data_IF_982375687217
#
_entry.id   IF_982375687217
#
_cell.length_a   1.000
_cell.length_b   1.000
_cell.length_c   1.000
_cell.angle_alpha   90.00
_cell.angle_beta   90.00
_cell.angle_gamma   90.00
#
_symmetry.space_group_name_H-M   'P 1'
#
loop_
_entity.id
_entity.type
_entity.pdbx_description
1 polymer ?
#
# COMPACT_ATOMS: atom_id res chain seq x y z
N UNK A 1 -2.48 18.54 -4.57
CA UNK A 1 -1.75 17.19 -4.61
C UNK A 1 -2.40 16.34 -4.48
N UNK A 2 -2.37 15.32 -5.27
CA UNK A 2 -3.08 13.83 -5.17
C UNK A 2 -2.05 12.98 -5.34
N UNK A 3 -1.92 11.95 -4.28
CA UNK A 3 -0.92 10.56 -4.31
C UNK A 3 -1.38 9.57 -4.81
N UNK A 4 -1.55 8.70 -5.57
CA UNK A 4 -1.68 7.29 -5.76
C UNK A 4 -0.84 6.49 -5.66
N UNK A 5 -1.69 5.48 -5.05
CA UNK A 5 -0.40 4.23 -4.41
C UNK A 5 -0.51 3.16 -4.94
N UNK A 6 -0.49 2.52 -5.89
CA UNK A 6 -0.65 1.16 -6.87
C UNK A 6 -0.05 0.05 -6.23
N UNK A 7 -1.01 -0.53 -5.92
CA UNK A 7 -0.73 -2.28 -5.86
C UNK A 7 -0.18 -3.12 -7.01
N UNK A 8 0.82 -3.79 -7.44
CA UNK A 8 0.98 -4.55 -8.74
C UNK A 8 1.12 -5.66 -7.92
N UNK A 9 0.68 -6.96 -8.29
CA UNK A 9 0.72 -8.24 -8.16
C UNK A 9 1.80 -8.67 -9.16
N UNK A 10 2.77 -8.46 -8.27
CA UNK A 10 4.05 -8.70 -9.52
C UNK A 10 5.51 -7.92 -8.45
N UNK A 11 6.14 -8.80 -8.32
CA UNK A 11 7.60 -8.42 -7.54
C UNK A 11 8.51 -9.18 -7.44
N UNK A 12 8.29 -10.06 -8.66
CA UNK A 12 9.64 -10.98 -9.34
C UNK A 12 10.49 -10.23 -10.53
N UNK A 13 9.84 -10.35 -11.58
CA UNK A 13 9.98 -9.75 -12.82
C UNK A 13 10.65 -8.83 -13.36
N UNK A 14 12.14 -8.48 -12.70
CA UNK A 14 12.69 -7.37 -13.02
C UNK A 14 12.62 -6.24 -14.28
N UNK A 15 12.35 -7.24 -15.68
CA UNK A 15 12.11 -6.37 -17.18
C UNK A 15 10.91 -5.68 -16.60
N UNK A 16 9.61 -6.58 -16.23
CA UNK A 16 8.23 -5.91 -16.26
C UNK A 16 8.21 -4.80 -15.31
N UNK A 17 8.68 -5.42 -14.27
CA UNK A 17 8.59 -4.13 -12.98
C UNK A 17 9.50 -2.90 -13.68
N UNK A 18 10.36 -2.86 -14.33
CA UNK A 18 11.31 -1.83 -15.51
C UNK A 18 10.39 -1.49 -16.10
N UNK A 19 9.48 -1.96 -16.92
CA UNK A 19 8.88 -1.27 -17.83
C UNK A 19 7.39 -0.21 -16.82
N UNK A 20 6.63 -1.27 -16.56
CA UNK A 20 6.12 -1.10 -15.24
C UNK A 20 6.55 0.90 -14.97
N UNK A 21 7.65 0.93 -14.12
CA UNK A 21 8.04 1.69 -14.03
C UNK A 21 8.17 3.18 -14.67
N UNK A 22 8.64 2.69 -15.67
CA UNK A 22 9.26 3.97 -17.18
C UNK A 22 7.61 3.99 -17.31
N UNK A 23 6.59 3.45 -17.36
CA UNK A 23 5.25 3.69 -17.88
C UNK A 23 4.71 5.20 -17.36
N UNK A 24 4.96 4.87 -15.55
CA UNK A 24 4.43 6.20 -14.92
C UNK A 24 5.45 7.32 -15.63
N UNK A 25 6.45 7.69 -16.36
CA UNK A 25 7.06 8.83 -16.62
C UNK A 25 7.30 9.40 -14.83
N UNK A 26 7.22 10.86 -14.40
CA UNK A 26 8.03 11.57 -13.76
C UNK A 26 7.20 11.87 -12.46
N UNK A 27 5.66 11.18 -12.29
CA UNK A 27 4.82 11.29 -11.68
C UNK A 27 5.28 9.80 -10.57
N UNK A 28 6.21 9.08 -10.81
CA UNK A 28 6.36 7.88 -10.24
C UNK A 28 7.84 8.27 -9.41
N UNK A 29 7.21 8.40 -7.77
CA UNK A 29 8.32 8.79 -6.66
C UNK A 29 8.88 8.20 -5.96
N UNK A 30 8.45 6.64 -5.71
CA UNK A 30 8.66 5.52 -5.16
C UNK A 30 8.39 4.25 -6.21
N UNK A 31 9.13 3.07 -6.49
CA UNK A 31 8.39 1.68 -6.17
C UNK A 31 9.07 0.92 -5.20
N UNK A 32 8.47 0.61 -4.08
CA UNK A 32 9.19 -0.66 -3.24
C UNK A 32 8.58 -2.15 -3.72
N UNK A 33 9.10 -2.57 -3.95
CA UNK A 33 8.88 -4.56 -4.39
C UNK A 33 9.42 -5.46 -3.73
N UNK A 34 8.33 -6.48 -3.15
CA UNK A 34 8.97 -7.13 -2.14
C UNK A 34 8.90 -8.57 -2.58
N UNK A 35 9.49 -9.57 -2.91
CA UNK A 35 9.87 -10.86 -4.01
C UNK A 35 8.83 -11.77 -2.50
N UNK A 36 8.65 -12.11 -1.85
CA UNK A 36 8.05 -13.03 -0.84
C UNK A 36 6.42 -12.49 -1.02
N UNK A 37 6.10 -11.67 -0.96
CA UNK A 37 4.48 -10.81 -1.03
C UNK A 37 4.36 -11.06 -2.37
N UNK A 38 5.70 -11.19 -3.36
CA UNK A 38 5.62 -10.72 -4.64
C UNK A 38 4.43 -9.71 -5.33
N UNK A 39 4.85 -8.76 -4.89
CA UNK A 39 3.76 -7.46 -5.08
C UNK A 39 4.57 -6.17 -5.06
N UNK A 40 4.13 -5.29 -5.55
CA UNK A 40 5.03 -4.31 -5.73
C UNK A 40 4.18 -2.68 -5.51
N UNK A 41 4.50 -1.93 -4.98
CA UNK A 41 3.91 -0.77 -4.28
C UNK A 41 4.39 0.51 -5.52
N UNK A 42 3.88 1.54 -6.27
CA UNK A 42 3.84 2.06 -7.03
C UNK A 42 3.50 3.44 -6.26
N UNK A 43 4.26 4.50 -5.51
CA UNK A 43 4.12 5.80 -5.06
C UNK A 43 4.10 7.07 -6.34
N UNK A 44 2.30 7.11 -6.83
CA UNK A 44 2.93 8.08 -7.75
C UNK A 44 2.16 9.62 -7.00
N UNK A 45 2.31 10.69 -7.42
CA UNK A 45 2.30 11.86 -7.02
C UNK A 45 2.37 12.76 -7.94
N UNK A 46 1.99 14.18 -8.08
CA UNK A 46 2.65 15.40 -8.62
C UNK A 46 1.84 16.81 -7.85
N UNK A 47 2.66 17.64 -8.16
CA UNK A 47 1.75 19.33 -7.52
C UNK A 47 0.27 19.20 -8.50
N UNK A 48 0.42 19.11 -9.71
CA UNK A 48 -0.79 18.79 -10.12
C UNK A 48 -1.89 17.63 -10.14
N UNK A 49 -2.74 17.29 -9.98
CA UNK A 49 -3.53 16.06 -9.16
C UNK A 49 -3.83 15.38 -10.91
N UNK A 50 -3.98 15.87 -11.48
CA UNK A 50 -3.90 14.95 -13.07
C UNK A 50 -3.25 14.26 -13.10
N UNK A 51 -1.79 14.76 -13.00
CA UNK A 51 -0.61 13.79 -13.42
C UNK A 51 -0.41 12.29 -12.39
N UNK A 52 -1.13 12.23 -11.17
CA UNK A 52 -1.31 10.79 -10.41
C UNK A 52 -1.51 9.79 -11.06
N UNK A 53 -3.24 11.14 -11.46
CA UNK A 53 -4.54 10.02 -12.32
C UNK A 53 -3.83 9.56 -14.00
N UNK A 54 -3.04 10.30 -14.61
CA UNK A 54 -2.45 9.68 -16.15
C UNK A 54 -1.40 8.98 -15.72
N UNK A 55 -0.99 8.41 -14.68
CA UNK A 55 0.17 8.34 -14.68
C UNK A 55 -0.32 7.02 -13.84
N UNK A 56 -1.23 6.52 -13.15
CA UNK A 56 -2.28 5.27 -12.52
C UNK A 56 -2.99 4.81 -13.87
N UNK A 57 -3.25 5.34 -14.78
CA UNK A 57 -3.55 4.85 -16.17
C UNK A 57 -2.88 4.12 -17.05
N UNK A 58 -1.60 4.88 -16.85
CA UNK A 58 -0.64 4.20 -17.35
C UNK A 58 0.26 3.22 -17.30
N UNK A 59 0.43 3.03 -15.39
CA UNK A 59 0.68 2.06 -15.20
C UNK A 59 -0.33 0.62 -15.30
N UNK A 60 -1.72 1.32 -14.83
CA UNK A 60 -2.55 0.24 -15.59
C UNK A 60 -2.28 -0.74 -16.82
N UNK A 61 -2.42 0.30 -17.74
CA UNK A 61 -2.57 -0.41 -19.25
C UNK A 61 -0.86 -0.89 -19.11
N UNK A 62 -0.19 -0.91 -18.67
CA UNK A 62 1.28 -1.39 -18.76
C UNK A 62 1.10 -2.97 -18.30
N UNK A 63 0.58 -2.77 -17.07
CA UNK A 63 0.79 -4.30 -16.13
C UNK A 63 -0.30 -4.93 -16.43
N UNK A 64 -1.70 -4.18 -17.07
CA UNK A 64 -2.89 -5.39 -17.87
C UNK A 64 -2.13 -6.07 -19.16
N UNK A 65 -1.27 -5.14 -19.65
CA UNK A 65 -0.66 -6.33 -20.88
C UNK A 65 0.34 -6.93 -20.82
N UNK A 66 1.14 -7.18 -19.58
CA UNK A 66 2.51 -8.00 -19.13
C UNK A 66 1.97 -9.00 -17.79
N UNK A 67 1.15 -8.75 -17.27
CA UNK A 67 0.64 -9.49 -16.34
C UNK A 67 -0.40 -10.28 -16.42
N UNK A 68 -0.12 -11.97 -15.80
CA UNK A 68 -1.16 -12.55 -15.83
C UNK A 68 -1.61 -13.42 -14.20
N UNK A 69 -2.93 -12.73 -13.98
CA UNK A 69 -3.18 -12.98 -12.22
C UNK A 69 -3.23 -15.09 -12.11
N UNK A 70 -3.30 -15.65 -13.16
CA UNK A 70 -3.48 -17.18 -12.74
C UNK A 70 -2.05 -17.60 -12.73
N UNK A 71 -1.10 -16.80 -13.52
CA UNK A 71 0.30 -17.36 -12.96
C UNK A 71 0.83 -16.97 -11.46
N UNK A 72 0.22 -15.88 -11.07
CA UNK A 72 0.50 -15.48 -9.89
C UNK A 72 0.70 -15.83 -8.44
N UNK A 73 1.55 -16.23 -7.41
CA UNK A 73 1.47 -17.22 -6.34
C UNK A 73 2.71 -16.12 -5.53
N UNK A 74 1.79 -15.81 -4.62
CA UNK A 74 2.60 -14.88 -3.37
C UNK A 74 1.83 -14.89 -1.87
N UNK A 75 2.37 -14.55 -0.73
CA UNK A 75 1.72 -14.82 0.62
C UNK A 75 1.25 -13.77 0.82
N UNK A 76 0.85 -12.02 -0.11
CA UNK A 76 -0.15 -11.29 0.19
C UNK A 76 -1.03 -11.36 -0.23
N UNK A 77 -2.24 -10.97 0.61
CA UNK A 77 -3.55 -11.44 -0.16
C UNK A 77 -3.96 -10.34 -1.49
N UNK A 78 -4.47 -10.58 -2.58
CA UNK A 78 -4.55 -9.90 -3.66
C UNK A 78 -6.10 -10.50 -4.57
N UNK A 79 -6.90 -9.40 -4.85
CA UNK A 79 -7.80 -9.52 -5.93
C UNK A 79 -7.12 -9.46 -7.34
N UNK A 80 -6.49 -9.33 -7.84
CA UNK A 80 -6.07 -9.16 -9.04
C UNK A 80 -4.51 -8.57 -9.45
N UNK A 81 -4.59 -8.28 -10.61
CA UNK A 81 -3.23 -8.04 -11.42
C UNK A 81 -2.57 -6.18 -10.56
N UNK A 82 -3.73 -5.36 -10.89
CA UNK A 82 -3.83 -4.38 -10.43
C UNK A 82 -4.79 -4.64 -9.22
N UNK A 83 -4.37 -4.77 -8.05
CA UNK A 83 -4.95 -4.98 -6.67
C UNK A 83 -5.93 -4.06 -5.82
N UNK A 84 -5.21 -2.81 -5.85
CA UNK A 84 -5.60 -1.58 -5.18
C UNK A 84 -4.95 -0.32 -5.80
N UNK A 85 -6.20 0.41 -5.91
CA UNK A 85 -5.93 1.70 -6.39
C UNK A 85 -6.45 2.68 -5.32
N UNK A 86 -5.20 3.13 -4.37
CA UNK A 86 -5.93 4.38 -3.47
C UNK A 86 -5.86 5.74 -3.85
N UNK A 87 -6.89 6.95 -3.96
CA UNK A 87 -6.11 7.85 -3.98
C UNK A 87 -6.32 8.66 -2.53
N UNK A 88 -5.35 9.63 -2.97
CA UNK A 88 -5.02 10.09 -1.55
C UNK A 88 -4.56 12.16 -1.33
N UNK A 89 -5.38 12.84 -0.84
CA UNK A 89 -5.61 13.80 -0.61
C UNK A 89 -4.45 14.71 0.24
N UNK A 90 -4.03 15.40 -0.34
CA UNK A 90 -2.74 15.93 0.58
C UNK A 90 -2.86 17.49 0.55
N UNK A 91 -2.59 18.07 1.61
CA UNK A 91 -2.10 19.50 1.99
C UNK A 91 -3.11 20.11 1.66
N UNK A 92 -3.89 20.99 1.47
CA UNK A 92 -5.04 21.88 1.06
C UNK A 92 -6.12 21.12 0.15
N UNK A 93 -5.65 19.71 -0.64
CA UNK A 93 -6.65 19.23 -1.75
C UNK A 93 -7.65 18.92 -0.47
N UNK A 94 -8.92 19.29 -1.18
CA UNK A 94 -9.96 18.44 -0.23
C UNK A 94 -10.26 17.08 -0.64
N UNK A 95 -10.49 16.22 0.32
CA UNK A 95 -10.73 14.95 0.24
C UNK A 95 -11.96 13.59 -0.70
N UNK A 96 -12.61 15.12 -0.79
CA UNK A 96 -13.35 15.09 -1.77
C UNK A 96 -12.94 14.82 -3.37
N UNK A 97 -11.73 15.28 -3.68
CA UNK A 97 -11.63 15.56 -5.17
C UNK A 97 -10.63 14.08 -5.03
N UNK A 98 -10.01 13.70 -4.03
CA UNK A 98 -9.57 12.26 -4.51
C UNK A 98 -10.54 10.89 -4.33
N UNK A 99 -11.84 10.95 -3.67
CA UNK A 99 -13.16 10.39 -3.70
C UNK A 99 -13.00 10.38 -5.35
N UNK A 100 -13.86 11.81 -6.09
CA UNK A 100 -13.73 12.00 -7.10
C UNK A 100 -12.96 11.07 -8.36
N UNK A 101 -11.49 11.48 -8.38
CA UNK A 101 -10.51 10.67 -8.95
C UNK A 101 -10.56 9.68 -8.89
N UNK A 102 -10.73 8.31 -7.79
CA UNK A 102 -11.07 6.97 -7.78
C UNK A 102 -12.06 6.69 -8.81
N UNK A 103 -13.09 7.42 -8.55
CA UNK A 103 -14.55 7.10 -9.02
C UNK A 103 -14.34 7.35 -10.83
N UNK A 104 -13.87 8.36 -11.24
CA UNK A 104 -13.48 8.64 -12.28
C UNK A 104 -12.25 7.60 -13.16
N UNK A 105 -11.24 6.87 -12.16
CA UNK A 105 -10.62 5.89 -12.42
C UNK A 105 -10.99 4.90 -12.63
N UNK A 106 -12.07 4.56 -11.57
CA UNK A 106 -12.89 3.46 -12.07
C UNK A 106 -13.56 3.27 -12.89
N UNK A 107 -14.62 4.03 -13.56
CA UNK A 107 -15.52 4.14 -14.79
C UNK A 107 -14.18 3.43 -15.22
N UNK A 108 -13.10 4.46 -16.01
CA UNK A 108 -12.24 4.63 -16.68
C UNK A 108 -12.17 2.89 -17.12
N UNK A 109 -11.71 2.46 -15.80
CA UNK A 109 -10.62 1.21 -16.16
C UNK A 109 -12.06 -0.26 -16.53
N UNK A 110 -12.99 0.27 -16.40
CA UNK A 110 -14.21 -0.95 -16.55
C UNK A 110 -14.69 -0.60 -17.97
N UNK A 111 -14.47 0.64 -18.39
CA UNK A 111 -14.64 1.41 -20.03
C UNK A 111 -13.33 0.29 -21.06
N UNK A 112 -12.17 0.45 -20.46
CA UNK A 112 -11.09 0.13 -21.18
C UNK A 112 -10.78 -1.25 -21.16
N UNK A 113 -10.48 -1.70 -19.96
CA UNK A 113 -10.25 -3.24 -19.24
C UNK A 113 -11.22 -4.24 -19.14
N UNK A 114 -12.46 -3.56 -19.07
CA UNK A 114 -13.37 -4.95 -18.05
C UNK A 114 -13.56 -5.26 -17.36
N UNK A 115 -12.40 -4.46 -16.46
CA UNK A 115 -12.48 -5.51 -15.33
C UNK A 115 -13.51 -5.22 -14.22
N UNK A 116 -13.96 -6.05 -12.97
CA UNK A 116 -14.68 -5.53 -12.21
C UNK A 116 -13.60 -4.68 -11.30
N UNK A 117 -14.83 -3.71 -10.39
CA UNK A 117 -14.27 -2.94 -9.47
C UNK A 117 -15.07 -2.77 -8.43
N UNK A 118 -14.50 -3.05 -7.19
CA UNK A 118 -14.93 -2.68 -5.96
C UNK A 118 -14.36 -1.45 -5.48
N UNK A 119 -15.38 -0.68 -5.14
CA UNK A 119 -15.04 0.53 -4.02
C UNK A 119 -14.56 0.59 -3.05
N UNK A 120 -13.96 1.09 -1.80
CA UNK A 120 -13.85 1.23 -0.77
C UNK A 120 -13.44 2.64 -0.24
N UNK A 121 -13.60 3.03 1.02
CA UNK A 121 -13.55 4.02 1.77
C UNK A 121 -14.01 5.10 1.02
N UNK A 122 -13.50 6.50 0.84
CA UNK A 122 -14.29 7.27 0.73
C UNK A 122 -15.16 7.44 -0.91
N UNK A 123 -15.13 6.82 -1.67
CA UNK A 123 -15.17 6.45 -2.94
C UNK A 123 -16.50 5.34 -2.61
N UNK A 124 -16.79 4.64 -1.34
CA UNK A 124 -17.59 3.75 -1.54
C UNK A 124 -18.84 4.03 -0.48
N UNK A 125 -20.16 4.49 -1.41
CA UNK A 125 -21.38 4.98 -0.46
C UNK A 125 -21.91 4.42 0.79
N UNK A 126 -20.68 3.03 1.06
CA UNK A 126 -20.98 2.32 2.16
C UNK A 126 -19.61 3.04 3.70
N UNK A 127 -18.68 3.19 2.73
CA UNK A 127 -17.23 3.74 3.49
C UNK A 127 -17.38 2.20 3.93
N UNK A 128 -17.24 1.36 3.23
CA UNK A 128 -16.62 0.23 3.98
C UNK A 128 -14.98 -0.32 4.01
N UNK A 129 -14.37 -0.85 4.83
CA UNK A 129 -12.58 -0.58 4.40
C UNK A 129 -12.28 -1.79 3.43
N UNK A 130 -10.78 -1.75 2.99
CA UNK A 130 -10.52 -2.37 1.94
C UNK A 130 -10.60 -3.69 2.30
N UNK A 131 -9.85 -4.20 3.92
CA UNK A 131 -10.45 -5.64 4.30
C UNK A 131 -11.59 -5.87 4.04
N UNK A 132 -12.67 -5.05 4.33
CA UNK A 132 -14.12 -5.58 3.93
C UNK A 132 -14.36 -5.95 2.64
N UNK A 133 -13.97 -4.63 1.78
CA UNK A 133 -14.01 -4.79 0.51
C UNK A 133 -13.71 -6.18 -0.23
N UNK A 134 -12.03 -6.73 0.04
CA UNK A 134 -11.37 -7.83 -0.46
C UNK A 134 -12.33 -8.72 0.28
N UNK A 135 -12.88 -8.96 1.68
CA UNK A 135 -13.49 -10.70 2.43
C UNK A 135 -14.75 -10.84 1.26
N UNK A 136 -15.21 -9.66 1.00
CA UNK A 136 -16.60 -9.78 0.51
C UNK A 136 -17.10 -10.14 -1.26
N UNK A 137 -16.39 -9.28 -1.63
CA UNK A 137 -15.43 -9.79 -2.97
C UNK A 137 -16.50 -10.88 -3.42
N UNK A 138 -16.95 -11.32 -4.64
CA UNK A 138 -17.65 -11.98 -5.47
C UNK A 138 -18.14 -13.16 -4.35
N UNK A 139 -18.34 -13.06 -2.60
CA UNK A 139 -18.96 -13.89 -2.32
C UNK A 139 -20.36 -13.38 -1.75
N UNK A 140 -20.54 -12.60 -1.08
CA UNK A 140 -21.87 -11.39 -0.50
C UNK A 140 -22.05 -10.35 -1.46
N UNK A 141 -21.04 -9.75 -1.98
CA UNK A 141 -20.58 -8.25 -2.34
C UNK A 141 -20.52 -8.89 -4.11
N UNK A 142 -21.12 -8.11 -5.08
CA UNK A 142 -21.03 -7.84 -6.07
C UNK A 142 -20.29 -6.83 -6.69
N UNK A 143 -19.36 -6.67 -7.82
CA UNK A 143 -18.41 -5.86 -7.72
C UNK A 143 -19.70 -4.49 -8.40
N UNK A 144 -19.02 -2.83 -8.02
CA UNK A 144 -19.74 -1.85 -7.77
C UNK A 144 -19.95 -1.35 -9.38
N UNK A 145 -19.05 -1.44 -9.86
CA UNK A 145 -19.03 -1.70 -11.34
C UNK A 145 -18.08 -2.28 -12.21
N UNK A 146 -19.06 -2.36 -13.49
CA UNK A 146 -18.10 -3.34 -14.32
C UNK A 146 -18.64 -4.86 -14.59
N UNK A 147 -18.03 -6.45 -14.87
CA UNK A 147 -18.76 -7.54 -15.01
C UNK A 147 -18.98 -8.14 -13.61
N UNK A 148 -19.70 -8.53 -13.51
CA UNK A 148 -19.98 -9.87 -12.23
C UNK A 148 -19.27 -10.68 -12.08
N UNK A 149 -18.36 -10.74 -13.18
CA UNK A 149 -17.19 -11.95 -12.74
C UNK A 149 -15.81 -11.40 -12.23
N UNK A 150 -14.89 -12.43 -11.94
CA UNK A 150 -13.50 -11.82 -12.27
C UNK A 150 -13.66 -11.93 -13.35
N UNK A 151 -12.33 -10.56 -14.29
CA UNK A 151 -11.69 -10.88 -15.22
C UNK A 151 -10.42 -11.85 -15.33
N UNK A 152 -10.28 -13.09 -16.63
CA UNK A 152 -9.54 -14.05 -16.60
C UNK A 152 -8.28 -13.66 -16.29
N UNK A 153 -7.25 -12.76 -16.80
CA UNK A 153 -6.27 -12.86 -16.67
C UNK A 153 -5.65 -11.64 -15.61
N UNK A 154 -6.61 -10.59 -15.53
CA UNK A 154 -6.72 -9.20 -14.63
C UNK A 154 -6.81 -9.52 -12.81
N UNK A 155 -7.85 -10.22 -12.63
CA UNK A 155 -8.97 -10.43 -11.23
C UNK A 155 -10.12 -9.55 -11.55
N UNK A 156 -9.93 -8.58 -10.25
CA UNK A 156 -10.87 -7.57 -10.34
C UNK A 156 -9.75 -6.25 -9.28
N UNK A 157 -10.44 -5.34 -9.34
CA UNK A 157 -9.44 -4.35 -8.58
C UNK A 157 -10.20 -3.49 -7.16
N UNK A 158 -9.56 -3.52 -6.49
CA UNK A 158 -10.30 -2.26 -5.20
C UNK A 158 -9.95 -1.09 -5.65
N UNK A 159 -10.97 -0.16 -5.89
CA UNK A 159 -10.69 1.39 -6.05
C UNK A 159 -11.11 2.23 -5.13
N UNK A 160 -10.35 2.91 -4.34
CA UNK A 160 -10.79 4.03 -3.05
C UNK A 160 -10.11 5.56 -2.90
N UNK A 161 -10.63 6.46 -1.68
CA UNK A 161 -10.18 7.15 -1.60
C UNK A 161 -10.08 7.12 -0.17
N UNK A 162 -8.84 7.18 0.45
CA UNK A 162 -8.94 7.56 1.73
C UNK A 162 -7.77 8.79 2.45
N UNK A 163 -7.58 8.67 3.70
CA UNK A 163 -6.77 9.79 4.77
C UNK A 163 -5.20 8.86 4.15
N UNK A 164 -4.25 9.79 4.50
CA UNK A 164 -3.20 9.09 4.15
C UNK A 164 -2.34 8.27 5.36
N UNK A 165 -1.87 6.80 4.77
CA UNK A 165 -1.40 5.53 5.88
C UNK A 165 -0.10 5.55 6.02
N UNK A 166 0.34 4.81 6.55
CA UNK A 166 1.98 4.60 6.97
C UNK A 166 2.11 2.97 6.82
N UNK A 167 2.43 2.27 6.43
CA UNK A 167 2.72 0.76 5.94
C UNK A 167 4.06 0.58 6.59
N UNK A 168 3.81 0.08 7.34
CA UNK A 168 5.92 -0.62 8.18
C UNK A 168 5.86 -2.05 8.31
N UNK A 169 6.85 -2.16 8.36
CA UNK A 169 6.86 -3.84 8.71
C UNK A 169 8.17 -3.85 10.19
N UNK A 170 7.92 -5.08 11.09
CA UNK A 170 8.89 -4.84 11.49
C UNK A 170 9.47 -6.38 11.53
N UNK A 171 10.53 -7.07 10.69
CA UNK A 171 11.16 -8.00 10.54
C UNK A 171 11.92 -8.50 11.84
N UNK A 172 11.41 -9.86 12.15
CA UNK A 172 12.00 -10.79 13.21
C UNK A 172 12.98 -12.00 12.87
N UNK A 173 13.89 -11.92 13.85
CA UNK A 173 15.54 -12.42 13.40
C UNK A 173 15.25 -13.89 13.91
N UNK A 174 14.06 -14.45 13.30
CA UNK A 174 13.62 -15.98 13.96
C UNK A 174 12.84 -16.47 12.71
N UNK A 175 12.87 -17.86 12.02
CA UNK A 175 11.79 -18.56 11.03
C UNK A 175 11.08 -18.84 11.76
N UNK A 176 9.52 -18.05 12.70
CA UNK A 176 8.72 -18.45 13.55
C UNK A 176 7.47 -17.74 13.73
N UNK A 177 6.68 -18.40 12.82
CA UNK A 177 6.03 -17.70 11.45
C UNK A 177 4.19 -17.63 12.93
N UNK A 178 4.51 -18.21 14.32
CA UNK A 178 3.45 -18.59 15.02
C UNK A 178 3.86 -16.92 16.04
N UNK A 179 4.64 -17.10 16.08
CA UNK A 179 5.12 -15.90 17.14
C UNK A 179 4.97 -14.48 16.39
N UNK A 180 5.01 -14.19 14.93
CA UNK A 180 4.88 -13.10 14.25
C UNK A 180 3.39 -12.99 14.39
N UNK A 181 2.79 -14.01 14.04
CA UNK A 181 1.02 -13.98 14.00
C UNK A 181 0.38 -13.27 15.52
N UNK A 182 1.06 -14.01 16.16
CA UNK A 182 0.81 -13.59 18.09
C UNK A 182 0.87 -12.11 18.16
N UNK A 183 2.18 -11.87 18.01
CA UNK A 183 2.54 -10.47 17.85
C UNK A 183 1.79 -9.40 17.16
N UNK A 184 1.68 -9.93 15.64
CA UNK A 184 0.57 -8.76 14.96
C UNK A 184 -0.77 -8.97 15.62
N UNK A 185 -1.75 -10.34 15.91
CA UNK A 185 -2.61 -10.22 17.10
C UNK A 185 -2.54 -9.07 18.49
N UNK A 186 -1.54 -9.38 19.16
CA UNK A 186 -1.42 -8.14 19.95
C UNK A 186 -1.18 -6.73 19.56
N UNK A 187 -0.66 -6.51 18.83
CA UNK A 187 -1.09 -4.68 18.15
C UNK A 187 -2.35 -4.17 17.11
N UNK A 188 -2.92 -5.41 17.08
CA UNK A 188 -3.84 -4.97 16.17
C UNK A 188 -5.54 -4.53 16.71
N UNK A 189 -5.48 -3.41 16.37
CA UNK A 189 -6.98 -2.58 16.46
C UNK A 189 -8.09 -3.37 17.27
N UNK A 190 -8.19 -4.22 15.74
CA UNK A 190 -9.53 -4.65 16.11
C UNK A 190 -9.04 -6.15 16.98
N UNK A 191 -8.47 -6.38 17.51
CA UNK A 191 -7.85 -7.56 18.45
C UNK A 191 -7.87 -6.96 20.01
N UNK A 192 -7.69 -5.33 20.17
CA UNK A 192 -7.25 -4.78 21.12
C UNK A 192 -6.16 -4.16 21.16
N UNK A 193 -5.45 -4.11 19.94
CA UNK A 193 -4.06 -3.29 20.16
C UNK A 193 -4.53 -1.90 19.70
N UNK A 194 -3.67 -1.72 19.44
CA UNK A 194 -3.20 -0.25 18.84
C UNK A 194 -4.13 0.67 18.34
N UNK A 195 -5.01 1.75 18.62
CA UNK A 195 -5.77 2.46 17.96
C UNK A 195 -5.02 2.62 16.05
N UNK A 196 -6.09 2.33 15.15
CA UNK A 196 -5.70 2.83 14.59
C UNK A 196 -4.78 1.68 13.28
N UNK A 197 -3.70 0.81 14.04
CA UNK A 197 -3.03 -0.12 13.66
C UNK A 197 -4.12 -1.82 13.26
N UNK A 198 -3.47 -1.85 11.79
CA UNK A 198 -4.00 -2.93 11.62
C UNK A 198 -2.58 -3.67 11.34
N UNK A 199 -2.49 -4.61 11.38
CA UNK A 199 -1.93 -5.88 11.15
C UNK A 199 -1.48 -7.31 11.02
N UNK A 200 -0.74 -7.79 10.05
CA UNK A 200 -0.85 -8.82 10.11
C UNK A 200 0.93 -9.98 10.28
N UNK A 201 1.12 -11.21 10.30
CA UNK A 201 1.79 -11.93 10.37
C UNK A 201 2.44 -12.37 9.03
N UNK A 202 4.02 -12.58 8.55
CA UNK A 202 3.94 -12.70 7.14
C UNK A 202 5.05 -13.87 7.47
N UNK A 203 5.06 -14.56 6.72
CA UNK A 203 6.54 -15.47 6.83
C UNK A 203 7.85 -14.88 5.76
N UNK A 204 8.99 -15.05 5.81
CA UNK A 204 9.84 -14.67 4.66
C UNK A 204 10.91 -15.62 4.07
N UNK A 205 10.96 -16.40 3.57
CA UNK A 205 11.39 -17.58 3.25
C UNK A 205 12.75 -17.28 3.04
N UNK A 206 12.68 -16.04 1.80
CA UNK A 206 13.96 -15.83 1.10
C UNK A 206 15.07 -15.48 2.35
N UNK A 207 15.07 -14.61 3.32
CA UNK A 207 15.31 -14.21 4.61
C UNK A 207 15.99 -15.23 5.68
N UNK A 208 15.08 -16.33 5.59
CA UNK A 208 14.58 -17.05 7.08
C UNK A 208 14.44 -16.64 8.14
N UNK A 209 13.53 -15.50 7.96
CA UNK A 209 13.15 -14.54 9.08
C UNK A 209 11.54 -14.86 8.86
N UNK A 210 10.70 -13.73 9.92
CA UNK A 210 9.13 -13.90 9.91
C UNK A 210 9.11 -11.86 10.25
N UNK A 211 8.33 -11.48 9.53
CA UNK A 211 7.69 -10.70 9.87
C UNK A 211 6.24 -9.84 10.37
N UNK A 212 6.21 -8.80 11.03
CA UNK A 212 4.81 -8.45 11.73
C UNK A 212 5.03 -7.23 11.00
N UNK A 213 3.89 -7.08 9.79
CA UNK A 213 3.17 -6.18 8.63
C UNK A 213 2.21 -5.17 9.71
N UNK A 214 2.34 -3.80 9.19
CA UNK A 214 1.37 -3.00 9.91
C UNK A 214 1.16 -1.84 8.73
N UNK A 215 -0.27 -1.48 8.99
CA UNK A 215 -0.78 -0.20 8.08
C UNK A 215 -1.37 0.38 9.50
N UNK A 216 -0.63 1.43 9.50
CA UNK A 216 -1.07 2.87 10.98
C UNK A 216 -2.25 3.56 9.74
N UNK A 217 -3.34 3.60 10.16
CA UNK A 217 -4.17 4.30 9.13
C UNK A 217 -5.11 5.08 9.92
N UNK A 218 -4.78 5.31 11.63
CA UNK A 218 -4.78 6.45 12.13
C UNK A 218 -3.82 7.42 12.73
N UNK A 219 -2.96 7.98 12.43
CA UNK A 219 -1.90 8.38 12.09
C UNK A 219 -1.95 9.51 13.32
N UNK A 220 -3.09 9.78 13.54
CA UNK A 220 -3.80 10.85 14.20
C UNK A 220 -3.87 10.19 16.05
N UNK A 221 -3.87 8.97 15.88
CA UNK A 221 -4.00 8.19 17.04
C UNK A 221 -2.88 7.08 17.56
N UNK A 222 -1.58 6.52 16.34
CA UNK A 222 -1.06 6.09 16.64
C UNK A 222 0.24 6.21 16.00
N UNK A 223 1.45 6.78 16.79
CA UNK A 223 2.46 7.19 15.77
C UNK A 223 3.50 6.14 15.25
N UNK A 224 4.20 5.91 13.92
CA UNK A 224 5.40 5.15 13.47
C UNK A 224 6.39 4.62 14.44
N UNK A 225 6.45 5.48 15.73
CA UNK A 225 7.89 5.06 16.61
C UNK A 225 6.82 4.76 17.63
N UNK A 226 5.52 4.57 18.15
CA UNK A 226 4.42 3.83 18.85
C UNK A 226 4.55 2.87 19.03
N UNK A 227 4.02 2.38 17.11
CA UNK A 227 3.46 1.11 16.90
C UNK A 227 5.23 0.30 16.55
N UNK A 228 5.62 0.49 16.44
CA UNK A 228 7.62 0.10 16.04
C UNK A 228 8.06 -0.70 17.60
N UNK A 229 8.20 0.37 18.28
CA UNK A 229 8.16 0.24 19.57
C UNK A 229 7.39 -0.58 20.83
N UNK A 230 6.33 -0.58 20.47
CA UNK A 230 5.29 -1.63 20.65
C UNK A 230 5.73 -3.00 20.30
N UNK A 231 5.54 -3.07 19.00
CA UNK A 231 6.34 -4.70 18.21
C UNK A 231 7.62 -5.12 18.64
N UNK A 232 8.41 -4.42 18.57
CA UNK A 232 9.92 -4.48 19.52
C UNK A 232 10.08 -5.08 20.97
N UNK A 233 9.13 -4.28 21.80
CA UNK A 233 8.81 -4.60 23.09
C UNK A 233 8.38 -6.04 22.98
N UNK A 234 7.09 -6.95 22.43
CA UNK A 234 6.61 -7.78 22.03
C UNK A 234 7.71 -9.03 21.53
N UNK A 235 8.22 -8.69 20.62
CA UNK A 235 9.73 -8.98 20.12
C UNK A 235 10.78 -9.95 21.48
N UNK A 236 11.25 -8.50 22.20
CA UNK A 236 12.08 -9.08 23.07
C UNK A 236 11.65 -9.64 24.38
N UNK A 237 10.19 -9.65 24.55
CA UNK A 237 9.52 -10.14 25.39
C UNK A 237 8.97 -11.87 25.18
N UNK A 238 9.78 -12.05 24.50
CA UNK A 238 9.31 -13.76 23.66
C UNK A 238 10.48 -13.87 23.24
N UNK A 239 11.81 -13.57 23.65
CA UNK A 239 13.17 -14.03 23.57
C UNK A 239 13.92 -14.16 22.12
N UNK A 240 13.24 -12.99 21.18
CA UNK A 240 13.90 -13.51 19.69
C UNK A 240 14.13 -11.72 20.00
N UNK A 241 15.07 -11.23 18.49
CA UNK A 241 15.62 -10.38 18.44
C UNK A 241 14.64 -9.62 17.15
N UNK A 242 14.43 -8.08 17.25
CA UNK A 242 14.41 -7.41 15.94
C UNK A 242 15.41 -7.52 14.73
N UNK A 243 15.14 -7.70 13.25
CA UNK A 243 15.98 -7.80 12.41
C UNK A 243 16.32 -6.53 11.50
N UNK A 244 15.12 -5.46 11.47
CA UNK A 244 14.61 -4.57 10.19
C UNK A 244 13.43 -4.16 10.66
N UNK A 245 13.54 -2.83 10.56
CA UNK A 245 12.46 -2.31 10.67
C UNK A 245 12.12 -1.50 8.73
N UNK A 246 11.14 -2.08 8.26
CA UNK A 246 11.25 -1.52 6.82
C UNK A 246 9.99 -1.00 6.31
N UNK A 247 9.67 0.28 5.88
CA UNK A 247 9.39 1.00 5.78
C UNK A 247 8.93 0.57 3.42
N UNK A 248 7.25 0.52 3.90
CA UNK A 248 6.77 0.14 2.55
C UNK A 248 6.62 1.41 2.16
N UNK A 249 7.27 2.13 0.61
CA UNK A 249 6.51 3.05 0.29
C UNK A 249 7.07 4.84 0.89
N UNK A 250 6.43 5.45 0.48
CA UNK A 250 6.30 6.86 1.08
C UNK A 250 5.85 7.35 2.18
N UNK A 251 5.77 8.67 3.19
CA UNK A 251 5.54 8.90 4.27
C UNK A 251 5.11 10.38 4.19
N UNK A 252 4.00 10.93 4.80
CA UNK A 252 4.04 12.10 5.27
C UNK A 252 4.80 12.78 5.79
N UNK A 253 5.51 13.91 5.38
CA UNK A 253 6.36 14.51 6.06
C UNK A 253 5.99 14.72 7.68
N UNK A 254 4.82 15.13 7.96
CA UNK A 254 3.63 15.15 9.42
C UNK A 254 4.31 13.90 10.29
N UNK A 255 3.84 12.71 9.70
CA UNK A 255 4.43 11.21 10.40
C UNK A 255 6.06 10.98 10.68
N UNK A 256 7.27 11.67 9.71
CA UNK A 256 8.58 11.44 10.33
C UNK A 256 8.58 12.54 11.14
N UNK A 257 8.34 13.71 10.95
CA UNK A 257 8.42 14.62 11.93
C UNK A 257 7.48 14.50 13.21
N UNK A 258 6.90 13.40 13.54
CA UNK A 258 6.59 13.40 14.87
C UNK A 258 7.18 12.16 15.50
N UNK A 259 7.77 11.65 14.59
CA UNK A 259 9.08 10.05 15.28
C UNK A 259 10.18 11.36 15.95
N UNK A 260 10.20 10.71 17.22
CA UNK A 260 12.41 11.51 17.50
C UNK A 260 13.34 10.88 16.82
N UNK A 261 14.15 11.91 16.68
CA UNK A 261 15.10 11.86 15.76
C UNK A 261 15.94 10.46 16.29
N UNK A 262 16.25 10.05 17.86
CA UNK A 262 16.58 8.49 18.12
C UNK A 262 15.98 7.94 17.60
N UNK A 263 14.64 7.28 17.01
CA UNK A 263 13.96 6.41 16.47
C UNK A 263 14.36 6.16 14.73
N UNK A 264 14.67 7.38 14.34
CA UNK A 264 14.69 7.72 13.12
C UNK A 264 15.81 7.28 12.40
N UNK A 265 17.56 7.38 13.64
CA UNK A 265 18.28 6.84 13.41
C UNK A 265 18.72 5.68 13.65
N UNK A 266 17.99 4.85 14.51
CA UNK A 266 18.14 3.43 14.95
C UNK A 266 17.60 2.48 13.83
N UNK A 267 16.25 3.14 13.25
CA UNK A 267 15.12 2.15 12.17
C UNK A 267 15.73 2.82 10.91
N UNK A 268 16.62 3.18 10.70
CA UNK A 268 16.80 3.83 9.30
C UNK A 268 15.98 4.40 8.42
N UNK A 269 15.32 4.70 9.36
CA UNK A 269 13.94 5.66 8.44
C UNK A 269 14.69 7.31 8.24
N UNK A 270 15.27 7.17 6.76
CA UNK A 270 15.79 8.53 6.78
C UNK A 270 15.06 9.91 5.90
N UNK A 271 14.93 10.77 5.80
CA UNK A 271 14.11 12.12 5.29
C UNK A 271 14.03 12.29 3.79
N UNK A 272 14.78 11.12 3.00
CA UNK A 272 14.59 10.79 1.56
C UNK A 272 12.82 9.72 1.23
N UNK A 273 12.78 9.56 2.61
CA UNK A 273 11.10 8.50 2.60
C UNK A 273 10.19 9.75 2.36
N UNK A 274 10.36 11.03 2.52
CA UNK A 274 9.31 11.63 2.66
C UNK A 274 8.69 12.24 1.88
N UNK A 275 7.28 11.89 1.11
CA UNK A 275 6.81 12.28 -0.57
C UNK A 275 6.95 13.63 -0.45
N UNK A 276 6.15 14.22 -0.04
CA UNK A 276 6.90 16.05 0.16
C UNK A 276 7.59 16.39 -0.31
N UNK A 277 9.30 15.87 0.26
CA UNK A 277 10.43 16.30 -0.23
C UNK A 277 10.89 16.03 -1.74
N UNK A 278 9.82 14.67 -1.92
CA UNK A 278 10.62 13.79 -3.29
C UNK A 278 9.45 14.60 -4.55
N UNK A 279 8.44 15.14 -4.13
CA UNK A 279 7.72 16.27 -5.09
C UNK A 279 8.47 17.31 -5.40
N UNK A 280 8.95 17.59 -4.29
CA UNK A 280 9.50 18.95 -4.13
C UNK A 280 10.99 19.32 -4.52
N UNK A 281 11.66 18.05 -4.82
CA UNK A 281 13.01 17.70 -5.33
C UNK A 281 12.54 17.87 -6.43
N UNK A 282 12.27 17.39 -7.51
CA UNK A 282 11.35 17.06 -8.98
C UNK A 282 11.00 18.18 -9.57
N UNK A 283 10.99 19.13 -8.64
CA UNK A 283 10.44 20.74 -9.62
C UNK A 283 11.97 21.31 -9.69
N UNK A 284 12.42 21.18 -8.57
CA UNK A 284 13.59 22.11 -8.01
C UNK A 284 14.66 21.96 -9.29
N UNK A 285 14.73 20.62 -9.95
CA UNK A 285 15.66 20.16 -11.07
C UNK A 285 15.14 20.27 -12.57
N UNK A 286 13.53 20.59 -12.39
CA UNK A 286 13.32 21.28 -13.24
C UNK A 286 12.93 22.74 -13.72
N UNK A 287 13.22 23.76 -12.89
CA UNK A 287 13.38 25.17 -12.64
C UNK A 287 15.22 25.52 -12.88
#
# INVERSE_FOLDING_TARGET
MLECVINISEGQDAAVLASLSAACGDALLDRHTDVDHHRSVFTLAGSDPSKAIEAARALTDAASSRIDIRTHFGVHPRLGVIDVVPFVALHSTPANEAAQAALDYARWVVETHSVPVFLYGDADPENRSLPDARRTAFKTRSPDLGPSEPHLTLGAIAVGARPPMVAINVDIDKDDLALAREIAGKVRERDGGLPGVRSLGFDLPHLGQVQVSMNIVGLEQTSIEEACVEVERLIVASGASVARIELVGLVPDAALTACSKEFLERSGLSENISLERRVAGREEFRS
#
